data_IF_676741128606
#
_entry.id   IF_676741128606
#
_cell.length_a   1.000
_cell.length_b   1.000
_cell.length_c   1.000
_cell.angle_alpha   90.00
_cell.angle_beta   90.00
_cell.angle_gamma   90.00
#
_symmetry.space_group_name_H-M   'P 1'
#
loop_
_entity.id
_entity.type
_entity.pdbx_description
1 polymer ?
#
# COMPACT_ATOMS: atom_id res chain seq x y z
N UNK A 1 -15.04 -13.13 -1.39
CA UNK A 1 -14.92 -12.52 -2.87
C UNK A 1 -13.52 -12.45 -1.81
N UNK A 2 -12.56 -13.24 -3.31
CA UNK A 2 -10.93 -13.50 -3.05
C UNK A 2 -10.18 -12.09 -3.99
N UNK A 3 -9.48 -11.38 -3.16
CA UNK A 3 -8.34 -10.69 -3.90
C UNK A 3 -6.96 -11.42 -3.40
N UNK A 4 -5.98 -11.28 -4.52
CA UNK A 4 -4.22 -11.76 -4.39
C UNK A 4 -4.26 -10.41 -3.15
N UNK A 5 -3.09 -10.90 -2.76
CA UNK A 5 -2.66 -9.96 -1.85
C UNK A 5 -0.81 -10.46 -1.93
N UNK A 6 0.18 -9.41 -1.81
CA UNK A 6 0.93 -8.96 -2.21
C UNK A 6 2.15 -8.19 -1.32
N UNK A 7 3.34 -8.32 -0.54
CA UNK A 7 3.99 -7.59 -0.67
C UNK A 7 5.37 -7.10 -1.96
N UNK A 8 5.26 -6.04 -1.55
CA UNK A 8 6.17 -4.98 -2.53
C UNK A 8 7.47 -4.93 -2.38
N UNK A 9 8.79 -4.85 -3.04
CA UNK A 9 10.11 -4.47 -2.53
C UNK A 9 10.60 -4.72 -3.83
N UNK A 10 11.42 -3.52 -4.33
CA UNK A 10 12.69 -3.54 -5.45
C UNK A 10 14.03 -3.68 -4.95
N UNK A 11 14.85 -3.46 -5.69
CA UNK A 11 15.89 -4.37 -5.49
C UNK A 11 16.92 -2.74 -5.00
N UNK A 12 16.08 -1.78 -5.08
CA UNK A 12 17.12 -0.60 -3.96
C UNK A 12 16.44 -0.65 -2.52
N UNK A 13 16.14 -1.87 -2.34
CA UNK A 13 15.02 -1.69 -0.76
C UNK A 13 13.81 -0.72 -0.77
N UNK A 14 13.15 -0.31 -1.88
CA UNK A 14 12.17 0.49 -1.14
C UNK A 14 10.96 -0.33 -1.33
N UNK A 15 9.65 -0.29 -0.82
CA UNK A 15 8.85 -1.29 -0.18
C UNK A 15 7.21 -0.44 0.00
N UNK A 16 6.43 -1.41 -0.31
CA UNK A 16 5.20 -1.33 -0.14
C UNK A 16 4.91 -2.14 0.78
N UNK A 17 4.03 -2.18 1.76
CA UNK A 17 3.89 -3.10 3.12
C UNK A 17 3.16 -4.58 2.19
N UNK A 18 1.54 -3.88 1.49
CA UNK A 18 0.49 -4.62 1.67
C UNK A 18 -0.05 -4.22 0.19
N UNK A 19 -0.07 -4.96 -0.56
CA UNK A 19 -1.05 -5.12 -2.04
C UNK A 19 -2.21 -5.73 -2.15
N UNK A 20 -3.39 -5.66 -2.33
CA UNK A 20 -5.03 -6.30 -2.49
C UNK A 20 -4.77 -5.96 -4.20
N UNK A 21 -4.87 -7.21 -4.89
CA UNK A 21 -5.54 -7.03 -6.58
C UNK A 21 -6.66 -7.65 -6.39
N UNK A 22 -7.37 -6.97 -6.95
CA UNK A 22 -8.87 -7.28 -7.46
C UNK A 22 -9.24 -6.98 -9.05
N UNK A 23 -9.92 -7.61 -9.87
CA UNK A 23 -10.47 -7.72 -11.29
C UNK A 23 -9.21 -6.67 -11.84
N UNK A 24 -7.87 -6.73 -11.82
CA UNK A 24 -6.50 -5.63 -12.29
C UNK A 24 -6.22 -4.48 -11.82
N UNK A 25 -7.25 -4.72 -10.55
CA UNK A 25 -7.12 -2.91 -9.66
C UNK A 25 -5.85 -3.00 -8.49
N UNK A 26 -5.01 -2.41 -8.52
CA UNK A 26 -3.71 -2.54 -7.02
C UNK A 26 -4.53 -1.29 -6.21
N UNK A 27 -4.52 -1.73 -4.91
CA UNK A 27 -4.94 -1.13 -4.12
C UNK A 27 -3.87 -1.18 -3.14
N UNK A 28 -2.76 -0.21 -2.73
CA UNK A 28 -1.93 -0.10 -1.61
C UNK A 28 -1.83 0.23 -0.32
N UNK A 29 -0.98 0.07 0.67
CA UNK A 29 -1.12 0.37 1.90
C UNK A 29 0.40 0.13 2.42
N UNK A 30 0.55 1.37 3.56
CA UNK A 30 1.54 1.45 4.25
C UNK A 30 1.52 1.63 5.80
N UNK A 31 1.76 0.53 6.54
CA UNK A 31 1.75 0.38 7.78
C UNK A 31 2.41 1.47 8.82
N UNK A 32 1.96 2.19 9.49
CA UNK A 32 2.36 3.15 10.37
C UNK A 32 1.84 3.29 12.20
N UNK A 33 2.46 3.30 13.34
CA UNK A 33 2.43 3.31 14.33
C UNK A 33 1.37 4.70 14.66
N UNK A 34 2.08 5.72 13.87
CA UNK A 34 1.49 7.47 14.11
C UNK A 34 1.82 8.25 12.91
N UNK A 35 1.36 8.92 13.03
CA UNK A 35 1.24 10.16 11.99
C UNK A 35 2.33 10.38 11.42
N UNK A 36 3.57 9.75 11.19
CA UNK A 36 4.56 10.08 10.32
C UNK A 36 4.46 9.95 8.59
N UNK A 37 5.22 11.04 8.20
CA UNK A 37 4.87 11.60 6.33
C UNK A 37 5.43 10.15 5.91
N UNK A 38 4.71 9.43 4.55
CA UNK A 38 5.22 8.79 4.02
C UNK A 38 4.79 9.18 2.56
N UNK A 39 6.12 9.06 2.18
CA UNK A 39 6.34 9.19 0.63
C UNK A 39 6.29 7.79 -0.44
N UNK A 40 5.42 7.34 -0.67
CA UNK A 40 5.02 6.07 -1.71
C UNK A 40 6.30 6.40 -2.87
N UNK A 41 7.05 5.24 -2.89
CA UNK A 41 8.10 4.57 -4.05
C UNK A 41 7.35 5.34 -5.37
N UNK A 42 7.94 6.38 -6.19
CA UNK A 42 7.29 7.24 -7.43
C UNK A 42 7.49 5.61 -8.65
N UNK A 43 8.23 4.73 -8.68
CA UNK A 43 8.54 3.77 -9.51
C UNK A 43 7.25 3.06 -9.00
N UNK A 44 7.40 2.35 -7.99
CA UNK A 44 5.71 1.39 -7.91
C UNK A 44 4.58 2.18 -8.19
N UNK A 45 4.49 3.84 -7.67
CA UNK A 45 3.11 4.21 -8.73
C UNK A 45 2.82 4.23 -10.21
N UNK A 46 4.51 4.65 -10.63
CA UNK A 46 4.63 4.77 -11.87
C UNK A 46 4.25 3.06 -12.76
N UNK A 47 4.79 2.07 -12.21
CA UNK A 47 4.94 0.73 -12.92
C UNK A 47 3.38 0.10 -12.60
N UNK A 48 2.63 -0.22 -11.62
CA UNK A 48 1.46 -0.45 -11.29
C UNK A 48 0.28 0.55 -11.55
N UNK A 49 0.68 1.68 -11.94
CA UNK A 49 -0.74 2.24 -12.09
C UNK A 49 -1.17 3.08 -11.03
N UNK A 50 -0.79 2.96 -10.12
CA UNK A 50 -1.42 3.33 -8.61
C UNK A 50 -0.97 4.65 -8.09
N UNK A 51 -2.13 5.43 -7.80
CA UNK A 51 -2.24 7.16 -7.83
C UNK A 51 -2.35 7.04 -6.38
N UNK A 52 -1.98 6.48 -5.28
CA UNK A 52 -1.98 6.42 -4.10
C UNK A 52 -1.51 5.31 -3.19
N UNK A 53 -1.02 5.49 -1.90
CA UNK A 53 -0.51 4.43 -1.02
C UNK A 53 -0.99 4.69 0.28
N UNK A 54 -2.08 4.12 0.79
CA UNK A 54 -3.17 4.76 1.72
C UNK A 54 -2.16 4.49 3.47
N UNK A 55 -2.44 5.32 3.95
CA UNK A 55 -1.42 4.90 5.35
C UNK A 55 -1.83 4.22 6.38
N UNK A 56 -1.92 3.41 6.54
CA UNK A 56 -3.13 3.01 7.89
C UNK A 56 -2.17 3.07 8.94
N UNK A 57 -2.71 3.40 10.31
CA UNK A 57 -2.39 3.59 11.42
C UNK A 57 -3.55 3.84 12.51
N UNK A 58 -3.06 3.94 13.61
CA UNK A 58 -4.08 4.04 15.25
C UNK A 58 -5.46 4.56 14.56
N UNK A 59 -5.38 5.69 13.97
CA UNK A 59 -6.49 6.57 13.77
C UNK A 59 -7.77 5.61 12.92
N UNK A 60 -6.99 5.75 11.92
CA UNK A 60 -7.69 4.74 10.57
C UNK A 60 -7.72 3.20 10.91
N UNK A 61 -6.72 2.58 11.74
CA UNK A 61 -6.70 1.08 11.44
C UNK A 61 -8.50 0.09 11.21
N UNK A 62 -8.92 0.73 12.37
CA UNK A 62 -10.89 0.10 12.49
C UNK A 62 -11.71 0.02 11.12
N UNK A 63 -11.50 1.54 10.74
CA UNK A 63 -11.94 2.07 8.99
C UNK A 63 -11.38 1.05 8.42
N UNK A 64 -10.19 0.45 8.52
CA UNK A 64 -9.62 -0.41 7.13
C UNK A 64 -10.03 -1.86 7.16
N UNK A 65 -10.32 -1.99 8.75
CA UNK A 65 -10.96 -3.34 9.25
C UNK A 65 -12.34 -3.77 8.64
N UNK A 66 -13.61 -2.67 8.96
CA UNK A 66 -14.65 -2.90 8.90
C UNK A 66 -15.06 -2.33 7.63
#
# INVERSE_FOLDING_TARGET
IYCNIYFWRNHAGKEVDYLEERDGKISAFEFKWGSGKYRPPEDFMRVYGVSEVEVINRENLLEFIF
#
